data_IF_643922528205
#
_entry.id   IF_643922528205
#
_cell.length_a   1.000
_cell.length_b   1.000
_cell.length_c   1.000
_cell.angle_alpha   90.00
_cell.angle_beta   90.00
_cell.angle_gamma   90.00
#
_symmetry.space_group_name_H-M   'P 1'
#
loop_
_entity.id
_entity.type
_entity.pdbx_description
1 polymer ?
#
# COMPACT_ATOMS: atom_id res chain seq x y z
N UNK A 1 -29.19 65.86 40.09
CA UNK A 1 -30.32 65.66 40.84
C UNK A 1 -30.45 64.19 40.72
N UNK A 2 -31.51 63.31 41.58
CA UNK A 2 -31.65 62.34 41.92
C UNK A 2 -30.43 60.74 40.94
N UNK A 3 -30.92 59.46 42.04
CA UNK A 3 -31.03 59.12 42.78
C UNK A 3 -32.23 57.96 42.22
N UNK A 4 -31.79 56.66 43.26
CA UNK A 4 -32.24 55.86 43.31
C UNK A 4 -32.96 54.17 42.63
N UNK A 5 -32.64 53.06 43.02
CA UNK A 5 -32.76 52.48 43.74
C UNK A 5 -32.10 50.72 43.54
N UNK A 6 -31.59 49.91 44.43
CA UNK A 6 -31.73 49.01 45.29
C UNK A 6 -31.02 47.51 44.31
N UNK A 7 -30.17 46.77 44.46
CA UNK A 7 -29.65 45.44 44.50
C UNK A 7 -30.48 44.49 44.69
N UNK A 8 -29.59 43.12 44.65
CA UNK A 8 -28.66 42.47 43.98
C UNK A 8 -29.20 41.24 43.21
N UNK A 9 -28.30 40.36 42.35
CA UNK A 9 -27.52 39.30 42.45
C UNK A 9 -25.77 39.17 41.75
N UNK A 10 -24.88 39.40 42.48
CA UNK A 10 -23.50 39.15 41.95
C UNK A 10 -22.97 38.02 41.65
N UNK A 11 -22.92 37.32 40.17
CA UNK A 11 -21.93 36.68 39.83
C UNK A 11 -20.52 36.66 40.74
N UNK A 12 -20.25 35.23 40.02
CA UNK A 12 -18.97 34.43 41.36
C UNK A 12 -17.90 35.13 40.64
N UNK A 13 -16.90 35.03 42.18
CA UNK A 13 -14.98 35.45 41.94
C UNK A 13 -14.80 34.51 42.86
N UNK A 14 -13.95 33.79 42.66
CA UNK A 14 -12.39 33.19 42.92
C UNK A 14 -12.31 32.39 44.75
N UNK A 15 -11.91 31.38 44.35
CA UNK A 15 -11.76 30.32 45.41
C UNK A 15 -10.05 29.84 44.96
N UNK A 16 -9.22 29.59 45.85
CA UNK A 16 -7.67 28.59 45.30
C UNK A 16 -7.83 27.58 45.56
N UNK A 17 -7.24 27.04 45.23
CA UNK A 17 -6.96 25.20 45.17
C UNK A 17 -5.64 25.18 45.97
N UNK A 18 -5.89 24.17 47.32
CA UNK A 18 -4.29 24.33 47.61
C UNK A 18 -3.38 23.14 47.15
N UNK A 19 -2.16 23.61 47.48
CA UNK A 19 -0.84 22.64 47.23
C UNK A 19 -0.43 21.75 48.10
N UNK A 20 -0.60 20.60 47.53
CA UNK A 20 -0.37 19.20 48.11
C UNK A 20 1.27 18.18 47.89
N UNK A 21 1.97 18.64 48.94
CA UNK A 21 3.14 17.80 49.15
C UNK A 21 3.47 16.65 48.17
N UNK A 22 4.66 16.77 47.75
CA UNK A 22 5.99 16.63 47.51
C UNK A 22 6.10 15.02 48.36
N UNK A 23 5.79 13.72 47.84
CA UNK A 23 6.22 12.88 48.64
C UNK A 23 7.24 12.14 47.20
N UNK A 24 8.70 11.93 47.51
CA UNK A 24 9.41 11.02 46.58
C UNK A 24 9.09 10.05 46.97
N UNK A 25 8.75 9.39 45.39
CA UNK A 25 9.11 7.53 45.57
C UNK A 25 9.91 7.53 44.37
N UNK A 26 11.34 6.77 44.48
CA UNK A 26 12.56 6.48 44.10
C UNK A 26 12.03 5.39 43.09
N UNK A 27 11.42 5.44 42.08
CA UNK A 27 11.18 4.25 41.36
C UNK A 27 12.44 4.27 40.50
N UNK A 28 13.14 2.76 40.06
CA UNK A 28 14.25 2.06 39.39
C UNK A 28 14.17 3.11 38.24
N UNK A 29 15.53 3.88 37.70
CA UNK A 29 15.93 4.97 36.51
C UNK A 29 15.49 3.37 35.02
N UNK A 30 13.84 3.19 34.83
CA UNK A 30 13.73 2.39 33.47
C UNK A 30 14.59 3.22 32.59
N UNK A 31 15.47 2.25 32.07
CA UNK A 31 16.17 2.97 30.37
C UNK A 31 15.40 3.45 29.62
N UNK A 32 16.27 4.87 29.49
CA UNK A 32 15.84 5.84 28.10
C UNK A 32 16.37 5.13 27.25
N UNK A 33 14.89 4.55 26.90
CA UNK A 33 15.28 4.26 25.23
C UNK A 33 15.62 4.94 24.73
N UNK A 34 17.18 5.10 24.42
CA UNK A 34 17.68 5.35 22.75
C UNK A 34 17.36 5.01 21.96
N UNK A 35 16.57 5.90 21.14
CA UNK A 35 15.74 5.31 19.86
C UNK A 35 16.56 5.23 18.75
N UNK A 36 17.06 4.14 18.87
CA UNK A 36 17.90 3.43 18.41
C UNK A 36 17.92 3.65 16.66
N UNK A 37 18.73 4.56 15.57
CA UNK A 37 17.86 4.80 14.17
C UNK A 37 18.60 3.73 13.57
N UNK A 38 17.07 3.02 12.90
CA UNK A 38 17.40 1.70 12.59
C UNK A 38 18.01 1.84 10.74
N UNK A 39 18.96 0.48 10.84
CA UNK A 39 19.86 0.65 9.55
C UNK A 39 19.51 -0.35 8.43
N UNK A 40 19.46 0.60 7.47
CA UNK A 40 18.16 -0.06 6.10
C UNK A 40 19.65 -0.38 5.33
N UNK A 41 19.34 -1.94 4.63
CA UNK A 41 19.06 -2.05 3.37
C UNK A 41 18.41 -1.94 1.89
N UNK A 42 18.89 -1.24 1.16
CA UNK A 42 18.23 -1.21 -0.71
C UNK A 42 18.42 -2.37 -1.46
N UNK A 43 17.53 -3.31 -1.47
CA UNK A 43 17.78 -4.38 -2.58
C UNK A 43 17.09 -3.95 -3.72
N UNK A 44 17.71 -3.44 -4.72
CA UNK A 44 17.48 -2.80 -5.85
C UNK A 44 17.40 -1.65 -6.49
N UNK A 45 18.24 -1.00 -7.29
CA UNK A 45 18.53 0.26 -7.07
C UNK A 45 17.26 0.81 -8.94
N UNK A 46 16.27 0.46 -8.98
CA UNK A 46 15.83 0.58 -10.11
C UNK A 46 14.79 2.38 -10.11
N UNK A 47 13.93 2.08 -10.93
CA UNK A 47 12.86 2.80 -10.81
C UNK A 47 12.24 3.35 -9.77
N UNK A 48 11.45 2.27 -9.13
CA UNK A 48 10.87 2.26 -7.59
C UNK A 48 11.78 2.42 -6.26
N UNK A 49 12.44 2.07 -6.08
CA UNK A 49 13.84 1.86 -5.50
C UNK A 49 13.96 3.63 -5.07
N UNK A 50 13.93 4.59 -6.11
CA UNK A 50 14.30 6.20 -6.07
C UNK A 50 12.92 6.74 -5.50
N UNK A 51 12.08 6.25 -5.22
CA UNK A 51 10.74 6.80 -4.78
C UNK A 51 10.90 6.38 -2.62
N UNK A 52 11.48 4.78 -2.97
CA UNK A 52 12.13 4.36 -1.23
C UNK A 52 13.06 4.98 -1.11
N UNK A 53 14.07 5.40 -1.63
CA UNK A 53 15.42 6.54 -1.25
C UNK A 53 14.85 7.82 -0.50
N UNK A 54 13.81 8.42 -1.92
CA UNK A 54 13.10 9.78 -1.28
C UNK A 54 12.27 9.34 -0.09
N UNK A 55 11.65 8.54 0.56
CA UNK A 55 11.32 7.80 1.62
C UNK A 55 11.91 7.67 2.63
N UNK A 56 13.31 7.42 3.02
CA UNK A 56 13.90 6.98 3.73
C UNK A 56 14.92 8.38 4.12
N UNK A 57 14.94 9.37 3.17
CA UNK A 57 16.05 10.41 3.13
C UNK A 57 14.80 11.44 3.78
N UNK A 58 13.67 11.52 3.57
CA UNK A 58 12.57 12.00 4.37
C UNK A 58 11.73 11.59 5.76
N UNK A 59 12.66 10.00 6.14
CA UNK A 59 12.64 9.90 7.32
C UNK A 59 13.88 9.73 7.97
N UNK A 60 15.25 10.24 7.61
CA UNK A 60 16.09 9.91 8.53
C UNK A 60 16.21 10.23 9.90
N UNK A 61 15.38 10.82 10.76
CA UNK A 61 14.95 11.00 11.70
C UNK A 61 14.89 9.76 12.40
N UNK A 62 14.32 8.72 11.95
CA UNK A 62 13.97 7.25 11.89
C UNK A 62 14.92 6.41 11.93
N UNK A 63 15.76 6.52 10.70
CA UNK A 63 16.37 5.19 9.65
C UNK A 63 17.41 6.14 9.16
N UNK A 64 18.95 4.95 8.74
CA UNK A 64 19.96 5.89 7.99
C UNK A 64 20.23 4.53 6.95
N UNK A 65 20.22 4.56 5.67
CA UNK A 65 20.70 3.47 4.86
C UNK A 65 22.08 3.42 5.24
N UNK A 66 22.31 1.95 5.17
CA UNK A 66 23.57 1.83 5.15
C UNK A 66 24.34 1.16 3.82
N UNK A 67 23.31 0.29 3.08
CA UNK A 67 24.05 -0.69 1.65
C UNK A 67 22.82 -0.67 0.92
N UNK A 68 23.12 -0.44 -0.43
CA UNK A 68 22.65 -0.17 -1.52
C UNK A 68 22.90 -1.70 -1.97
N UNK A 69 22.29 -2.49 -3.01
CA UNK A 69 22.14 -3.37 -3.86
C UNK A 69 21.94 -3.68 -5.04
N UNK A 70 21.98 -3.80 -5.91
CA UNK A 70 21.41 -4.42 -7.43
C UNK A 70 22.40 -5.28 -8.26
N UNK A 71 22.14 -6.84 -7.94
CA UNK A 71 22.67 -7.93 -8.32
C UNK A 71 22.74 -8.00 -10.38
N UNK A 72 22.10 -7.21 -10.83
CA UNK A 72 22.29 -6.78 -12.50
C UNK A 72 22.98 -5.54 -12.52
N UNK A 73 23.39 -4.66 -11.96
CA UNK A 73 24.52 -3.42 -12.63
C UNK A 73 24.67 -3.27 -11.06
N UNK A 74 25.87 -3.49 -10.64
CA UNK A 74 26.91 -2.49 -9.47
C UNK A 74 26.80 -1.14 -9.54
N UNK A 75 27.14 -0.60 -10.93
CA UNK A 75 27.50 1.19 -11.45
C UNK A 75 26.09 1.46 -10.77
N UNK A 76 25.41 1.11 -11.37
CA UNK A 76 23.77 1.39 -10.73
C UNK A 76 23.69 1.27 -9.05
N UNK A 77 24.09 0.19 -8.64
CA UNK A 77 23.96 0.57 -6.89
C UNK A 77 25.30 1.67 -6.62
N UNK A 78 26.03 1.96 -7.02
CA UNK A 78 27.59 2.52 -6.68
C UNK A 78 26.53 3.54 -7.01
N UNK A 79 26.38 4.16 -7.92
CA UNK A 79 25.70 5.55 -8.22
C UNK A 79 24.53 6.13 -6.73
N UNK A 80 23.96 4.54 -6.78
CA UNK A 80 22.29 5.05 -6.06
C UNK A 80 22.76 5.10 -4.13
N UNK A 81 24.11 4.57 -3.72
CA UNK A 81 24.48 3.91 -2.66
C UNK A 81 25.25 6.09 -2.02
N UNK A 82 25.68 6.53 -3.29
CA UNK A 82 26.77 7.90 -2.93
C UNK A 82 25.20 8.68 -2.29
N UNK A 83 24.23 8.93 -2.84
CA UNK A 83 23.35 9.56 -2.31
C UNK A 83 23.04 9.73 -1.12
N UNK A 84 23.26 8.40 -0.14
CA UNK A 84 23.35 8.22 1.20
C UNK A 84 24.98 8.11 2.30
N UNK A 85 25.84 8.57 1.44
CA UNK A 85 27.13 7.55 2.17
C UNK A 85 26.91 6.33 2.19
N UNK A 86 26.45 5.55 1.98
CA UNK A 86 26.33 4.13 2.01
C UNK A 86 27.55 3.37 1.30
N UNK A 87 27.13 1.65 1.77
CA UNK A 87 27.68 0.94 0.53
C UNK A 87 27.34 0.69 -0.13
N UNK A 88 27.89 -0.02 -1.48
CA UNK A 88 27.25 -1.34 -2.44
C UNK A 88 27.60 -1.83 -3.05
N UNK A 89 26.61 -3.04 -2.98
CA UNK A 89 27.21 -4.65 -3.29
C UNK A 89 26.41 -5.05 -4.68
N UNK A 90 26.94 -5.86 -5.32
CA UNK A 90 26.52 -6.94 -6.00
C UNK A 90 25.86 -8.18 -5.93
N UNK A 91 25.64 -8.33 -4.56
CA UNK A 91 24.93 -9.50 -3.98
C UNK A 91 24.30 -9.21 -2.79
N UNK A 92 23.02 -9.50 -2.66
CA UNK A 92 21.74 -9.44 -1.81
C UNK A 92 22.12 -10.11 -0.33
N UNK A 93 22.69 -10.95 -0.71
CA UNK A 93 23.24 -12.56 0.38
C UNK A 93 23.76 -11.49 1.49
N UNK A 94 25.03 -10.86 0.55
CA UNK A 94 26.08 -9.87 1.52
C UNK A 94 25.24 -9.04 1.98
N UNK A 95 24.19 -8.00 1.69
CA UNK A 95 23.28 -7.72 2.50
C UNK A 95 22.81 -7.95 3.78
N UNK A 96 22.07 -9.60 3.54
CA UNK A 96 21.63 -10.23 4.67
C UNK A 96 22.42 -10.71 5.60
N UNK A 97 23.61 -10.79 5.29
CA UNK A 97 24.79 -11.34 6.17
C UNK A 97 25.15 -9.85 7.03
N UNK A 98 25.14 -8.77 7.20
CA UNK A 98 25.76 -8.08 8.02
C UNK A 98 24.71 -7.48 8.71
N UNK A 99 25.68 -7.58 10.28
CA UNK A 99 25.20 -7.68 11.36
C UNK A 99 25.39 -5.81 11.43
N UNK A 100 25.25 -4.88 10.44
CA UNK A 100 24.80 -3.54 10.62
C UNK A 100 23.57 -3.49 10.08
N UNK A 101 23.10 -4.59 9.79
CA UNK A 101 21.82 -4.09 8.48
C UNK A 101 20.67 -4.26 9.67
N UNK A 102 19.19 -4.01 10.52
CA UNK A 102 18.75 -3.98 10.60
C UNK A 102 17.06 -4.54 10.50
N UNK A 103 16.52 -4.05 9.11
CA UNK A 103 15.98 -4.00 8.41
C UNK A 103 16.55 -4.37 6.78
N UNK A 104 15.33 -4.22 5.82
CA UNK A 104 15.74 -4.29 4.27
C UNK A 104 14.29 -3.66 3.58
N UNK A 105 14.64 -3.40 2.52
CA UNK A 105 13.66 -2.72 1.61
C UNK A 105 14.00 -3.47 0.17
N UNK A 106 12.72 -4.73 -0.19
CA UNK A 106 13.04 -5.24 -1.38
C UNK A 106 12.46 -4.82 -2.55
N UNK A 107 13.35 -4.02 -3.48
CA UNK A 107 12.88 -3.28 -4.57
C UNK A 107 13.06 -3.37 -5.91
N UNK A 108 13.08 -5.16 -5.86
CA UNK A 108 13.83 -5.90 -6.95
C UNK A 108 12.77 -6.49 -7.66
N UNK A 109 12.79 -7.47 -8.79
CA UNK A 109 11.53 -7.95 -9.57
C UNK A 109 10.84 -9.18 -8.84
N UNK A 110 9.77 -9.24 -8.55
CA UNK A 110 8.64 -10.67 -8.24
C UNK A 110 9.34 -11.52 -7.48
N UNK A 111 10.51 -12.02 -8.55
CA UNK A 111 10.68 -13.64 -8.52
C UNK A 111 11.83 -13.50 -7.52
N UNK A 112 12.19 -12.86 -6.92
CA UNK A 112 13.68 -12.60 -5.90
C UNK A 112 12.84 -12.31 -4.74
N UNK A 113 11.61 -11.82 -4.56
CA UNK A 113 10.88 -11.26 -3.31
C UNK A 113 10.93 -12.34 -2.06
N UNK A 114 10.23 -13.54 -2.31
CA UNK A 114 10.31 -14.46 -1.41
C UNK A 114 11.45 -15.51 -0.80
N UNK A 115 12.57 -15.68 -1.55
CA UNK A 115 13.94 -15.63 -1.68
C UNK A 115 14.31 -14.63 -0.54
N UNK A 116 14.50 -13.60 -0.78
CA UNK A 116 15.06 -12.87 0.12
C UNK A 116 14.79 -12.86 1.11
N UNK A 117 13.15 -12.52 1.28
CA UNK A 117 12.54 -12.25 2.57
C UNK A 117 12.09 -13.45 3.55
N UNK A 118 12.66 -14.54 2.95
CA UNK A 118 12.75 -16.06 3.78
C UNK A 118 14.73 -16.02 4.48
N UNK A 119 15.38 -15.50 3.68
CA UNK A 119 16.79 -15.48 4.62
C UNK A 119 16.60 -14.17 4.94
N UNK A 120 15.84 -12.68 4.89
CA UNK A 120 16.08 -11.89 5.46
C UNK A 120 15.49 -12.19 7.29
N UNK A 121 14.60 -12.79 6.95
CA UNK A 121 13.76 -13.77 8.62
C UNK A 121 14.76 -14.64 9.24
N UNK A 122 15.32 -15.63 8.34
CA UNK A 122 16.73 -16.25 9.16
C UNK A 122 17.45 -15.27 9.90
N UNK A 123 18.13 -14.36 9.25
CA UNK A 123 18.40 -13.49 9.94
C UNK A 123 17.88 -12.43 10.74
N UNK A 124 17.05 -12.50 11.16
CA UNK A 124 16.44 -12.08 11.92
C UNK A 124 15.75 -10.11 11.68
N UNK A 125 15.90 -10.10 10.32
CA UNK A 125 15.78 -8.76 9.79
C UNK A 125 13.96 -8.52 9.66
N UNK A 126 13.75 -7.01 9.80
CA UNK A 126 12.71 -6.43 9.24
C UNK A 126 12.99 -6.20 7.93
N UNK A 127 11.61 -6.64 7.15
CA UNK A 127 11.46 -6.67 5.51
C UNK A 127 10.06 -5.97 5.04
N UNK A 128 10.44 -4.70 4.47
CA UNK A 128 9.56 -3.90 3.52
C UNK A 128 9.52 -4.47 2.14
N UNK A 129 8.50 -5.08 1.40
CA UNK A 129 8.50 -5.93 -0.07
C UNK A 129 7.97 -5.24 -0.77
N UNK A 130 8.52 -4.93 -2.55
CA UNK A 130 7.66 -3.91 -3.08
C UNK A 130 6.14 -5.10 -3.52
N UNK A 131 5.34 -4.49 -3.75
CA UNK A 131 3.96 -5.42 -4.52
C UNK A 131 4.31 -6.18 -6.20
N UNK A 132 3.99 -6.98 -6.24
CA UNK A 132 2.95 -8.02 -5.68
C UNK A 132 4.61 -8.89 -4.72
N UNK A 133 3.53 -8.97 -3.81
CA UNK A 133 4.41 -9.30 -2.62
C UNK A 133 5.23 -10.67 -2.82
N UNK A 134 4.71 -11.71 -3.83
CA UNK A 134 5.96 -12.52 -4.43
C UNK A 134 5.15 -13.11 -5.42
N UNK A 135 5.01 -14.53 -6.16
CA UNK A 135 5.10 -15.16 -7.70
C UNK A 135 3.37 -15.44 -7.66
N UNK A 136 3.52 -16.03 -6.16
CA UNK A 136 2.16 -16.78 -5.64
C UNK A 136 1.90 -16.47 -4.70
N UNK A 137 0.72 -17.11 -4.33
CA UNK A 137 -0.14 -17.39 -2.89
C UNK A 137 0.69 -17.83 -1.78
N UNK A 138 1.47 -19.15 -2.49
CA UNK A 138 1.91 -19.89 -1.30
C UNK A 138 3.63 -19.99 -1.04
N UNK A 139 4.21 -18.94 -1.66
CA UNK A 139 4.93 -18.26 -1.50
C UNK A 139 4.94 -16.91 -0.44
N UNK A 140 3.81 -16.51 -0.50
CA UNK A 140 3.41 -15.08 0.23
C UNK A 140 3.30 -15.96 1.83
N UNK A 141 2.31 -17.66 2.05
CA UNK A 141 2.62 -17.80 2.94
C UNK A 141 3.71 -18.10 3.54
N UNK A 142 4.69 -18.96 2.50
CA UNK A 142 5.86 -18.94 3.57
C UNK A 142 6.71 -17.65 3.71
N UNK A 143 6.55 -16.56 3.30
CA UNK A 143 7.46 -15.39 3.74
C UNK A 143 6.58 -14.92 5.05
N UNK A 144 5.48 -14.99 5.05
CA UNK A 144 4.19 -14.80 6.53
C UNK A 144 4.68 -15.61 7.59
N UNK A 145 5.02 -16.77 7.79
CA UNK A 145 5.01 -18.28 8.54
C UNK A 145 6.78 -17.90 8.72
N UNK A 146 7.21 -17.61 7.90
CA UNK A 146 8.87 -17.17 8.50
C UNK A 146 9.02 -16.00 8.90
N UNK A 147 8.55 -14.96 8.61
CA UNK A 147 8.48 -13.23 9.70
C UNK A 147 7.74 -14.07 10.73
N UNK A 148 6.84 -14.38 10.77
CA UNK A 148 6.65 -14.66 12.49
C UNK A 148 6.73 -15.54 13.32
N UNK A 149 7.60 -16.56 12.55
CA UNK A 149 8.48 -17.27 12.93
C UNK A 149 9.55 -16.76 13.75
N UNK A 150 10.46 -15.93 13.06
CA UNK A 150 11.56 -14.97 13.61
C UNK A 150 11.26 -13.38 13.89
N UNK A 151 10.10 -13.30 14.75
CA UNK A 151 9.36 -12.15 15.11
C UNK A 151 9.91 -11.22 14.33
N UNK A 152 9.98 -10.95 13.17
CA UNK A 152 10.40 -9.59 12.12
C UNK A 152 9.23 -9.27 11.64
N UNK A 153 9.04 -8.25 11.50
CA UNK A 153 8.26 -7.02 10.93
C UNK A 153 8.19 -7.72 9.26
N UNK A 154 6.92 -7.80 8.54
CA UNK A 154 7.18 -8.44 7.35
C UNK A 154 5.38 -7.23 6.73
N UNK A 155 6.12 -5.85 6.04
CA UNK A 155 5.50 -5.02 5.06
C UNK A 155 5.47 -5.40 3.66
N UNK A 156 3.93 -4.89 2.99
CA UNK A 156 4.30 -4.83 1.39
C UNK A 156 4.30 -3.78 1.45
N UNK A 157 4.13 -2.97 0.14
CA UNK A 157 4.44 -2.37 -0.36
C UNK A 157 3.10 -1.33 -1.03
N UNK A 158 2.33 -1.65 -0.59
CA UNK A 158 0.75 -1.33 -0.55
C UNK A 158 0.42 0.43 -0.68
N UNK A 159 1.20 1.25 -1.28
CA UNK A 159 1.26 3.01 -0.87
C UNK A 159 -0.07 3.42 -1.48
N UNK A 160 -1.22 2.64 -1.98
CA UNK A 160 -1.98 3.47 -2.39
C UNK A 160 -3.53 3.64 -0.97
N UNK A 161 -2.87 2.95 0.30
CA UNK A 161 -3.63 2.83 1.24
C UNK A 161 -3.22 4.36 2.07
N UNK A 162 -1.91 4.69 1.53
CA UNK A 162 -1.16 5.85 2.38
C UNK A 162 -1.76 7.22 1.46
N UNK A 163 -2.16 7.27 0.49
CA UNK A 163 -2.48 8.29 -0.34
C UNK A 163 -3.39 8.91 0.01
N UNK A 164 -3.65 10.57 0.34
CA UNK A 164 -4.39 11.22 1.15
C UNK A 164 -5.54 11.40 0.40
N UNK A 165 -5.46 11.30 -0.85
CA UNK A 165 -7.00 10.70 -1.51
C UNK A 165 -7.85 9.80 -0.90
N UNK A 166 -7.08 8.74 -0.77
CA UNK A 166 -7.95 7.38 -0.31
C UNK A 166 -7.64 7.22 1.34
N UNK A 167 -6.70 8.04 1.60
CA UNK A 167 -7.22 8.29 3.50
C UNK A 167 -8.60 8.71 3.90
N UNK A 168 -8.47 9.99 2.71
CA UNK A 168 -9.85 10.71 3.03
C UNK A 168 -11.42 10.18 2.57
N UNK A 169 -11.10 9.14 1.54
CA UNK A 169 -12.43 8.87 0.61
C UNK A 169 -12.64 7.39 1.79
N UNK A 170 -11.98 6.97 2.39
CA UNK A 170 -11.86 5.77 3.46
C UNK A 170 -12.84 6.33 4.75
N UNK A 171 -12.07 7.70 5.36
CA UNK A 171 -12.83 8.52 6.60
C UNK A 171 -14.49 8.61 5.71
N UNK A 172 -14.92 9.29 5.05
CA UNK A 172 -16.09 9.14 4.25
C UNK A 172 -17.11 7.49 4.13
N UNK A 173 -16.41 6.32 4.00
CA UNK A 173 -16.96 5.15 3.86
C UNK A 173 -17.57 5.09 5.23
N UNK A 174 -16.30 5.04 6.14
CA UNK A 174 -16.17 4.42 7.72
C UNK A 174 -17.51 5.41 8.00
N UNK A 175 -17.80 7.06 7.74
CA UNK A 175 -19.00 7.34 8.17
C UNK A 175 -20.12 7.46 7.68
N UNK A 176 -20.00 6.02 6.67
CA UNK A 176 -21.46 5.68 5.93
C UNK A 176 -21.49 7.16 5.14
N UNK A 177 -20.79 7.61 4.61
CA UNK A 177 -21.34 9.20 3.80
C UNK A 177 -22.22 8.97 2.75
N UNK A 178 -21.89 7.76 1.93
CA UNK A 178 -23.10 7.30 0.99
C UNK A 178 -24.06 6.37 1.30
N UNK A 179 -24.02 5.69 2.89
CA UNK A 179 -25.02 4.38 3.20
C UNK A 179 -24.21 3.17 3.13
N UNK A 180 -24.78 2.75 3.03
CA UNK A 180 -24.09 0.90 2.63
C UNK A 180 -23.90 1.18 1.01
N UNK A 181 -22.78 0.68 0.90
CA UNK A 181 -22.37 0.49 -0.09
C UNK A 181 -22.97 -0.93 -1.06
N UNK A 182 -22.81 -0.85 -2.55
CA UNK A 182 -23.42 -2.13 -2.81
C UNK A 182 -22.97 -2.71 -4.24
N UNK A 183 -22.36 -1.88 -4.50
CA UNK A 183 -21.66 -2.18 -5.91
C UNK A 183 -20.55 -1.18 -6.45
N UNK A 184 -19.59 -1.64 -6.71
CA UNK A 184 -18.16 -0.74 -7.28
C UNK A 184 -17.64 -1.14 -8.84
N UNK A 185 -17.21 0.16 -9.09
CA UNK A 185 -16.51 -0.27 -10.48
C UNK A 185 -14.83 0.40 -10.40
N UNK A 186 -14.16 -0.42 -10.70
CA UNK A 186 -12.84 0.48 -11.06
C UNK A 186 -11.55 -0.23 -11.96
N UNK A 187 -11.18 0.74 -13.13
CA UNK A 187 -10.57 0.60 -14.00
C UNK A 187 -8.75 0.83 -13.82
N UNK A 188 -7.86 0.63 -14.93
CA UNK A 188 -6.93 1.13 -14.90
C UNK A 188 -6.37 0.87 -16.58
N UNK A 189 -5.81 1.60 -17.09
CA UNK A 189 -5.66 1.12 -18.65
C UNK A 189 -4.28 2.30 -18.64
N UNK A 190 -3.30 1.36 -19.13
CA UNK A 190 -1.57 1.65 -19.04
C UNK A 190 -1.05 1.34 -20.57
N UNK A 191 -0.23 1.72 -21.52
CA UNK A 191 1.22 1.11 -22.34
C UNK A 191 2.02 0.60 -21.73
N UNK A 192 2.21 -0.43 -21.14
CA UNK A 192 3.42 -1.25 -20.75
C UNK A 192 4.22 -0.93 -21.94
N UNK A 193 4.23 -1.25 -23.15
CA UNK A 193 5.36 -1.42 -23.98
C UNK A 193 6.23 -0.07 -24.12
N UNK A 194 5.74 1.34 -23.55
CA UNK A 194 6.32 2.23 -23.14
C UNK A 194 6.97 2.47 -21.67
N UNK A 195 6.69 1.80 -20.89
CA UNK A 195 6.98 2.33 -19.72
C UNK A 195 8.48 1.23 -19.42
N UNK A 196 8.30 0.09 -20.11
CA UNK A 196 9.65 -0.49 -20.02
C UNK A 196 10.37 -1.35 -21.03
N UNK A 197 11.81 -1.20 -21.02
CA UNK A 197 12.74 -2.01 -22.08
C UNK A 197 12.20 -3.05 -22.72
N UNK A 198 12.48 -3.50 -23.81
CA UNK A 198 11.90 -4.90 -24.47
C UNK A 198 11.92 -6.14 -23.52
N UNK A 199 13.35 -5.77 -23.10
CA UNK A 199 13.80 -7.34 -22.23
C UNK A 199 13.67 -7.30 -20.79
N UNK A 200 12.52 -6.38 -20.15
CA UNK A 200 12.17 -6.27 -19.26
C UNK A 200 11.30 -7.24 -18.31
N UNK A 201 12.10 -7.88 -17.07
CA UNK A 201 11.62 -9.05 -16.11
C UNK A 201 9.60 -9.00 -16.27
N UNK A 202 9.08 -7.87 -16.55
CA UNK A 202 7.47 -7.24 -16.78
C UNK A 202 7.09 -8.15 -17.51
N UNK A 203 7.76 -8.30 -18.82
CA UNK A 203 7.28 -9.62 -19.87
C UNK A 203 7.60 -10.94 -19.62
N UNK A 204 7.87 -11.19 -18.59
CA UNK A 204 8.00 -12.58 -18.57
C UNK A 204 7.63 -13.18 -17.30
N UNK A 205 6.58 -13.84 -17.49
CA UNK A 205 5.72 -14.57 -16.48
C UNK A 205 6.05 -15.59 -15.19
N UNK A 206 7.21 -16.16 -15.52
CA UNK A 206 8.34 -16.59 -14.53
C UNK A 206 9.17 -15.36 -13.60
N UNK A 207 9.44 -14.29 -13.99
CA UNK A 207 10.09 -13.40 -13.21
C UNK A 207 9.33 -12.44 -12.80
N UNK A 208 7.63 -12.52 -13.10
CA UNK A 208 7.17 -11.42 -12.61
C UNK A 208 5.63 -12.10 -11.90
N UNK A 209 4.88 -13.51 -12.20
CA UNK A 209 3.68 -13.83 -11.25
C UNK A 209 2.61 -13.89 -12.17
N UNK A 210 2.99 -12.76 -13.22
CA UNK A 210 1.49 -12.29 -14.12
C UNK A 210 1.54 -11.61 -14.59
N UNK A 211 0.69 -10.79 -15.52
CA UNK A 211 0.55 -9.70 -16.34
C UNK A 211 -0.02 -8.77 -15.39
N UNK A 212 -1.19 -7.78 -16.10
CA UNK A 212 -1.83 -6.26 -15.45
C UNK A 212 -2.33 -7.09 -13.85
N UNK A 213 -2.85 -8.16 -14.14
CA UNK A 213 -3.75 -8.16 -12.56
C UNK A 213 -2.53 -8.09 -11.63
N UNK A 214 -1.20 -9.13 -12.00
CA UNK A 214 -0.03 -9.50 -10.59
C UNK A 214 0.12 -7.43 -10.29
N UNK A 215 0.17 -7.16 -11.52
CA UNK A 215 1.55 -6.15 -11.44
C UNK A 215 0.97 -4.40 -11.04
N UNK A 216 -1.14 -4.35 -11.43
CA UNK A 216 -1.49 -3.27 -11.54
C UNK A 216 -2.81 -3.73 -10.53
N UNK A 217 -3.55 -4.48 -11.01
CA UNK A 217 -4.73 -4.42 -10.08
C UNK A 217 -4.61 -4.83 -9.18
N UNK A 218 -3.50 -5.49 -8.52
CA UNK A 218 -3.50 -5.93 -7.10
C UNK A 218 -3.77 -4.66 -6.25
N UNK A 219 -2.95 -3.16 -6.33
CA UNK A 219 -3.08 -2.06 -5.48
C UNK A 219 -4.54 -2.10 -6.12
N UNK A 220 -5.72 -1.95 -6.49
CA UNK A 220 -7.14 -1.65 -6.24
C UNK A 220 -7.30 -3.13 -5.67
N UNK A 221 -7.44 -4.29 -6.14
CA UNK A 221 -8.06 -5.44 -4.79
C UNK A 221 -7.51 -5.15 -3.70
N UNK A 222 -6.32 -4.62 -3.79
CA UNK A 222 -5.95 -4.22 -1.82
C UNK A 222 -6.96 -3.40 -1.11
N UNK A 223 -6.81 -1.92 -2.44
CA UNK A 223 -7.49 -0.74 -1.86
C UNK A 223 -9.04 -0.92 -1.83
N UNK A 224 -9.77 -1.90 -2.35
CA UNK A 224 -10.78 -2.38 -2.19
C UNK A 224 -11.32 -3.42 -1.05
N UNK A 225 -10.49 -3.78 -0.77
CA UNK A 225 -10.64 -5.05 0.41
C UNK A 225 -9.92 -3.91 1.71
N UNK A 226 -9.29 -3.03 1.68
CA UNK A 226 -8.99 -2.12 2.65
C UNK A 226 -10.59 -1.21 3.00
N UNK A 227 -11.17 -0.76 2.17
CA UNK A 227 -12.58 -0.46 2.05
C UNK A 227 -13.61 -1.06 2.41
N UNK A 228 -13.64 -2.20 1.60
CA UNK A 228 -15.00 -3.19 1.68
C UNK A 228 -14.94 -4.17 2.64
N UNK A 229 -13.70 -4.68 2.85
CA UNK A 229 -13.14 -6.59 3.87
C UNK A 229 -13.52 -7.32 2.37
N UNK A 230 -13.07 -8.20 2.67
CA UNK A 230 -12.93 -9.32 2.12
C UNK A 230 -13.64 -9.89 1.11
N UNK A 231 -13.16 -10.28 -0.06
CA UNK A 231 -13.94 -11.09 -1.40
C UNK A 231 -13.85 -12.34 -1.10
N UNK A 232 -14.91 -12.84 -1.54
CA UNK A 232 -15.45 -14.24 -1.45
C UNK A 232 -15.76 -14.75 -2.82
N UNK A 233 -15.83 -14.40 -3.88
CA UNK A 233 -15.56 -15.42 -5.32
C UNK A 233 -15.83 -14.45 -6.50
N UNK A 234 -14.86 -14.76 -7.45
CA UNK A 234 -14.44 -14.01 -8.70
C UNK A 234 -14.71 -15.15 -10.01
N UNK A 235 -15.13 -14.18 -10.74
CA UNK A 235 -15.34 -14.59 -11.94
C UNK A 235 -14.62 -14.16 -13.41
N UNK A 236 -13.57 -14.15 -14.05
CA UNK A 236 -12.87 -13.48 -14.70
C UNK A 236 -12.28 -13.99 -16.06
N UNK A 237 -11.87 -13.21 -16.92
CA UNK A 237 -11.50 -13.41 -18.52
C UNK A 237 -10.28 -12.28 -18.43
N UNK A 238 -9.01 -13.30 -18.88
CA UNK A 238 -7.63 -12.55 -19.39
C UNK A 238 -7.21 -12.86 -20.26
N UNK A 239 -6.49 -12.47 -21.21
CA UNK A 239 -5.61 -13.08 -22.44
C UNK A 239 -4.71 -12.06 -22.80
N UNK A 240 -4.33 -12.37 -24.09
CA UNK A 240 -2.94 -11.55 -25.15
C UNK A 240 -3.89 -10.49 -26.13
N UNK A 241 -3.61 -9.22 -25.71
CA UNK A 241 -4.14 -8.11 -27.37
C UNK A 241 -2.69 -8.42 -28.39
N UNK A 242 -1.87 -9.35 -28.32
CA UNK A 242 -1.04 -9.18 -29.57
C UNK A 242 -0.54 -7.49 -29.47
N UNK A 243 -0.83 -6.52 -28.80
CA UNK A 243 -0.13 -5.17 -29.62
C UNK A 243 0.93 -5.02 -29.19
N UNK A 244 1.50 -6.24 -27.92
CA UNK A 244 2.91 -5.78 -27.26
C UNK A 244 3.53 -6.97 -27.18
N UNK A 245 4.73 -6.26 -28.56
CA UNK A 245 5.72 -7.18 -29.43
C UNK A 245 6.82 -7.98 -28.11
N UNK A 246 7.33 -7.90 -26.75
CA UNK A 246 7.66 -7.82 -25.65
C UNK A 246 6.96 -8.99 -24.98
N UNK A 247 6.04 -9.52 -25.64
CA UNK A 247 5.24 -10.68 -24.69
C UNK A 247 5.82 -11.57 -25.31
N UNK A 248 6.40 -12.52 -24.93
CA UNK A 248 6.42 -14.14 -25.59
C UNK A 248 4.82 -14.79 -25.83
N UNK A 249 4.84 -15.67 -26.50
CA UNK A 249 3.83 -16.53 -26.30
C UNK A 249 4.26 -17.50 -25.17
N UNK A 250 2.74 -17.35 -24.62
CA UNK A 250 2.68 -18.31 -23.30
C UNK A 250 2.75 -17.18 -21.64
N UNK A 251 3.15 -16.37 -22.52
CA UNK A 251 3.39 -14.62 -21.49
C UNK A 251 2.47 -14.16 -20.61
N UNK A 252 2.96 -13.30 -20.32
CA UNK A 252 1.76 -12.00 -18.98
C UNK A 252 0.36 -11.99 -20.04
N UNK A 253 -0.77 -12.10 -19.26
CA UNK A 253 -1.72 -11.15 -19.60
C UNK A 253 -1.67 -9.48 -19.54
N UNK A 254 -1.94 -9.20 -20.77
CA UNK A 254 -2.24 -7.67 -21.28
C UNK A 254 -3.89 -7.24 -21.36
N UNK A 255 -4.69 -7.77 -21.47
CA UNK A 255 -5.92 -7.72 -20.47
C UNK A 255 -6.64 -8.28 -19.88
N UNK A 256 -7.11 -7.99 -18.71
CA UNK A 256 -8.55 -8.59 -18.01
C UNK A 256 -9.86 -7.70 -17.72
N UNK A 257 -10.61 -8.49 -17.86
CA UNK A 257 -11.57 -8.13 -17.09
C UNK A 257 -12.49 -9.22 -15.80
N UNK A 258 -12.66 -8.60 -14.71
CA UNK A 258 -13.29 -9.37 -13.54
C UNK A 258 -14.46 -8.85 -12.77
N UNK A 259 -15.49 -9.73 -12.43
CA UNK A 259 -16.51 -9.32 -11.14
C UNK A 259 -16.00 -10.40 -10.13
N UNK A 260 -16.65 -9.68 -9.17
CA UNK A 260 -16.32 -9.94 -7.85
C UNK A 260 -17.36 -9.93 -6.99
N UNK A 261 -17.84 -10.50 -6.35
CA UNK A 261 -18.97 -10.77 -4.48
C UNK A 261 -17.67 -10.57 -3.00
N UNK A 262 -18.26 -9.75 -2.61
CA UNK A 262 -17.64 -9.72 -0.95
C UNK A 262 -18.37 -10.36 -0.46
N UNK A 263 -17.67 -10.91 0.54
CA UNK A 263 -18.15 -11.53 1.81
C UNK A 263 -19.27 -10.67 2.36
N UNK A 264 -19.62 -9.79 2.38
CA UNK A 264 -20.73 -8.57 2.57
C UNK A 264 -21.79 -8.35 1.98
N UNK A 265 -21.42 -8.94 0.37
CA UNK A 265 -22.79 -8.62 -0.89
C UNK A 265 -22.26 -7.97 -1.34
N UNK A 266 -21.43 -6.95 -1.32
CA UNK A 266 -21.22 -6.16 -2.13
C UNK A 266 -20.47 -6.69 -3.50
N UNK A 267 -21.12 -6.29 -5.13
CA UNK A 267 -20.49 -6.62 -6.31
C UNK A 267 -19.85 -6.11 -6.80
N UNK A 268 -18.54 -5.95 -6.92
CA UNK A 268 -17.39 -5.25 -7.51
C UNK A 268 -17.18 -5.62 -9.32
N UNK A 269 -16.97 -4.65 -10.28
CA UNK A 269 -16.90 -5.36 -11.29
C UNK A 269 -15.15 -3.99 -12.10
N UNK A 270 -14.20 -4.73 -12.58
CA UNK A 270 -13.22 -4.27 -13.32
C UNK A 270 -12.42 -4.27 -14.64
N UNK A 271 -12.25 -3.87 -14.90
CA UNK A 271 -11.57 -4.06 -16.52
C UNK A 271 -9.78 -3.20 -16.33
N UNK A 272 -8.92 -3.96 -17.16
CA UNK A 272 -7.42 -3.75 -17.01
C UNK A 272 -6.76 -4.01 -18.41
N UNK A 273 -6.24 -2.94 -18.73
CA UNK A 273 -5.38 -2.89 -20.27
C UNK A 273 -4.61 -2.18 -20.11
N UNK A 274 -3.24 -3.12 -20.64
CA UNK A 274 -1.80 -2.81 -20.97
C UNK A 274 -1.73 -2.19 -22.53
N UNK A 275 -2.45 -2.53 -23.18
CA UNK A 275 -2.31 -2.31 -24.40
C UNK A 275 -2.65 -0.60 -24.89
N UNK A 276 -3.53 0.05 -24.04
CA UNK A 276 -4.19 1.04 -24.84
C UNK A 276 -3.60 2.24 -24.08
N UNK A 277 -3.04 3.37 -25.06
CA UNK A 277 -2.92 4.79 -24.46
C UNK A 277 -3.89 5.37 -23.54
N UNK A 278 -3.08 6.25 -22.79
CA UNK A 278 -3.97 7.54 -21.97
C UNK A 278 -4.54 8.37 -22.73
N UNK A 279 -5.57 7.57 -22.85
CA UNK A 279 -6.58 9.07 -24.03
C UNK A 279 -7.43 9.98 -22.80
N UNK A 280 -7.64 11.44 -23.73
CA UNK A 280 -8.14 12.37 -22.72
C UNK A 280 -9.76 11.63 -22.13
N UNK A 281 -10.47 10.56 -22.41
CA UNK A 281 -11.34 10.23 -21.95
C UNK A 281 -11.22 10.58 -20.35
N UNK A 282 -12.65 11.19 -19.98
CA UNK A 282 -13.01 11.37 -18.72
C UNK A 282 -12.68 9.75 -17.85
N UNK A 283 -13.12 8.73 -18.11
CA UNK A 283 -13.41 7.80 -17.76
C UNK A 283 -12.18 6.99 -17.95
N UNK A 284 -11.30 7.05 -19.01
CA UNK A 284 -10.10 6.22 -19.21
C UNK A 284 -8.69 6.48 -19.37
N UNK A 285 -8.94 8.49 -18.43
CA UNK A 285 -7.66 9.07 -18.03
C UNK A 285 -6.87 8.41 -16.65
N UNK A 286 -6.22 7.69 -16.56
CA UNK A 286 -5.71 6.82 -15.33
C UNK A 286 -6.42 5.69 -14.64
N UNK A 287 -6.60 5.75 -13.34
CA UNK A 287 -7.44 4.84 -12.56
C UNK A 287 -9.31 5.22 -12.32
N UNK A 288 -9.89 4.59 -12.44
CA UNK A 288 -11.60 4.76 -12.83
C UNK A 288 -11.64 4.20 -11.00
N UNK A 289 -12.48 5.00 -10.29
CA UNK A 289 -12.95 4.52 -9.30
C UNK A 289 -14.54 5.16 -8.98
N UNK A 290 -15.64 4.09 -8.66
CA UNK A 290 -17.22 4.30 -8.20
C UNK A 290 -17.31 3.45 -7.78
N UNK A 291 -17.91 3.90 -6.43
CA UNK A 291 -19.11 3.31 -5.11
C UNK A 291 -20.22 3.91 -4.97
N UNK A 292 -21.03 3.18 -5.57
CA UNK A 292 -23.01 3.24 -5.46
C UNK A 292 -23.14 2.71 -4.29
N UNK A 293 -23.50 3.75 -3.00
CA UNK A 293 -24.64 3.54 -2.19
C UNK A 293 -25.51 3.85 -1.92
N UNK A 294 -26.65 3.20 -1.15
CA UNK A 294 -27.99 3.36 -1.24
C UNK A 294 -28.43 4.82 -0.83
N UNK A 295 -27.08 5.10 -0.28
CA UNK A 295 -27.62 7.11 0.33
C UNK A 295 -26.42 7.96 -0.60
N UNK A 296 -26.22 7.88 -1.47
CA UNK A 296 -25.53 8.09 -2.46
C UNK A 296 -24.16 7.37 -3.09
N UNK A 297 -23.36 8.24 -3.52
CA UNK A 297 -22.43 8.12 -4.46
C UNK A 297 -20.67 8.91 -4.47
N UNK A 298 -20.03 7.96 -5.02
CA UNK A 298 -18.26 8.63 -4.74
C UNK A 298 -17.47 7.99 -5.72
N UNK A 299 -16.89 9.12 -6.60
CA UNK A 299 -16.51 8.58 -7.92
C UNK A 299 -15.54 9.88 -7.82
N UNK A 300 -14.41 9.08 -9.02
CA UNK A 300 -12.86 9.86 -9.26
C UNK A 300 -13.02 10.64 -10.58
N UNK A 301 -13.66 10.83 -11.28
CA UNK A 301 -14.02 11.05 -12.75
C UNK A 301 -13.78 12.86 -13.05
N UNK A 302 -12.21 12.85 -13.44
CA UNK A 302 -12.13 14.14 -13.39
C UNK A 302 -11.82 14.54 -11.71
N UNK A 303 -11.38 13.73 -10.56
CA UNK A 303 -10.72 14.43 -9.87
C UNK A 303 -12.15 13.61 -8.74
N UNK A 304 -12.13 13.29 -7.23
CA UNK A 304 -12.84 12.98 -6.93
C UNK A 304 -14.47 13.75 -6.34
N UNK A 305 -15.81 13.09 -6.54
CA UNK A 305 -16.30 13.77 -6.22
C UNK A 305 -18.02 12.93 -4.92
N UNK A 306 -18.25 13.82 -4.79
CA UNK A 306 -19.57 12.80 -3.63
C UNK A 306 -20.99 13.51 -4.02
N UNK A 307 -21.74 12.71 -3.60
CA UNK A 307 -23.21 13.08 -3.94
C UNK A 307 -23.75 12.49 -2.06
N UNK A 308 -24.43 12.78 -1.78
CA UNK A 308 -24.79 12.37 -0.38
C UNK A 308 -26.41 12.72 0.07
N UNK A 309 -27.42 11.90 0.34
CA UNK A 309 -28.50 12.38 0.71
C UNK A 309 -28.37 12.15 2.63
N UNK A 310 -27.30 11.68 2.76
CA UNK A 310 -27.14 11.77 4.86
C UNK A 310 -26.20 12.60 4.92
N UNK A 311 -25.45 13.37 4.26
CA UNK A 311 -24.78 14.46 4.50
C UNK A 311 -25.22 16.24 3.64
N UNK A 312 -25.96 16.96 4.69
CA UNK A 312 -26.68 18.32 4.06
C UNK A 312 -25.39 19.13 3.09
N UNK A 313 -24.39 19.39 3.78
CA UNK A 313 -23.04 19.39 2.57
C UNK A 313 -23.01 18.89 1.23
N UNK A 314 -23.30 17.63 1.05
CA UNK A 314 -23.11 16.99 -0.28
C UNK A 314 -24.73 16.71 -1.00
N UNK A 315 -26.02 16.89 -0.19
CA UNK A 315 -27.02 16.49 -0.83
C UNK A 315 -27.71 17.63 -1.89
N UNK A 316 -26.94 18.78 -2.55
CA UNK A 316 -27.34 19.71 -2.99
C UNK A 316 -26.74 19.07 -4.12
N UNK A 317 -26.50 18.09 -4.77
CA UNK A 317 -26.07 17.13 -5.73
C UNK A 317 -24.95 16.53 -6.00
N UNK A 318 -24.34 17.26 -7.29
CA UNK A 318 -22.63 15.98 -7.14
C UNK A 318 -21.41 17.13 -6.57
N UNK A 319 -21.43 16.94 -5.18
CA UNK A 319 -19.84 18.03 -5.39
C UNK A 319 -18.49 17.28 -5.19
N UNK A 320 -17.34 18.50 -5.87
CA UNK A 320 -16.08 18.21 -6.09
C UNK A 320 -16.09 17.93 -4.51
N UNK A 321 -14.91 16.98 -3.81
CA UNK A 321 -14.32 16.88 -3.08
C UNK A 321 -12.43 17.62 -3.05
N UNK A 322 -12.47 18.83 -2.09
CA UNK A 322 -11.16 19.25 -2.41
C UNK A 322 -10.10 18.84 -1.65
N UNK A 323 -9.73 17.61 -2.07
CA UNK A 323 -8.82 16.84 -2.02
C UNK A 323 -7.18 17.34 -3.20
N UNK A 324 -6.40 17.77 -2.32
CA UNK A 324 -5.44 18.31 -3.13
C UNK A 324 -4.52 17.28 -3.65
N UNK A 325 -4.03 17.41 -5.00
CA UNK A 325 -3.04 16.59 -5.96
C UNK A 325 -2.03 16.05 -5.02
N UNK A 326 -1.18 14.67 -4.71
CA UNK A 326 -0.13 14.86 -4.38
C UNK A 326 0.70 13.72 -5.15
N UNK A 327 1.71 14.18 -5.21
CA UNK A 327 3.07 13.12 -5.64
C UNK A 327 2.79 12.19 -5.39
N UNK A 328 2.93 11.10 -6.05
CA UNK A 328 2.42 9.38 -6.02
C UNK A 328 3.97 9.65 -4.59
N UNK A 329 5.47 9.87 -4.81
CA UNK A 329 6.33 9.69 -3.75
C UNK A 329 6.07 9.98 -2.38
N UNK A 330 5.11 11.15 -1.96
CA UNK A 330 4.35 11.26 -0.87
C UNK A 330 3.93 10.07 -0.05
N UNK A 331 3.27 9.05 -0.90
CA UNK A 331 2.47 8.09 -0.51
C UNK A 331 3.59 6.89 0.01
N UNK A 332 4.63 7.16 -0.78
CA UNK A 332 5.55 6.04 -0.10
C UNK A 332 6.59 6.51 0.42
N UNK A 333 6.89 7.80 0.99
CA UNK A 333 7.31 8.68 2.15
C UNK A 333 6.48 7.72 3.79
N UNK A 334 4.89 8.39 3.01
CA UNK A 334 3.99 7.82 4.38
C UNK A 334 4.41 6.20 4.72
N UNK A 335 4.36 5.58 3.60
CA UNK A 335 4.43 4.18 3.94
C UNK A 335 5.31 3.57 4.71
N UNK A 336 6.55 4.39 4.06
CA UNK A 336 8.31 3.74 4.97
C UNK A 336 8.54 4.47 5.99
N UNK A 337 7.47 5.43 6.88
CA UNK A 337 7.53 6.09 8.01
C UNK A 337 6.63 4.94 8.89
N UNK A 338 5.83 4.55 8.47
CA UNK A 338 5.22 3.78 8.71
C UNK A 338 5.40 2.10 9.16
N UNK A 339 5.87 1.67 8.39
CA UNK A 339 7.41 0.68 8.52
C UNK A 339 8.21 1.00 9.52
N UNK A 340 8.83 1.46 9.60
CA UNK A 340 9.66 1.92 10.81
C UNK A 340 9.18 2.63 11.61
N UNK A 341 8.17 2.95 12.12
CA UNK A 341 7.29 3.04 13.46
C UNK A 341 6.58 1.71 13.79
N UNK A 342 6.08 0.79 12.88
CA UNK A 342 5.68 -0.40 13.39
C UNK A 342 7.17 -1.16 13.81
N UNK A 343 8.20 -0.87 13.45
CA UNK A 343 9.44 -1.97 14.13
C UNK A 343 10.21 -1.12 15.09
N UNK A 344 9.81 -0.10 15.65
CA UNK A 344 10.11 0.84 17.21
C UNK A 344 8.92 0.17 17.68
N UNK A 345 7.62 0.13 17.62
CA UNK A 345 6.67 0.24 18.27
C UNK A 345 6.52 -1.18 18.35
N UNK A 346 7.03 -2.56 18.38
CA UNK A 346 6.04 -3.67 17.88
C UNK A 346 4.53 -3.60 17.30
N UNK A 347 4.40 -3.20 16.58
CA UNK A 347 2.90 -3.46 16.08
C UNK A 347 3.00 -3.59 14.59
N UNK A 348 1.84 -4.39 14.21
CA UNK A 348 1.42 -4.75 13.21
C UNK A 348 1.35 -3.30 12.02
N UNK A 349 1.91 -3.90 10.77
CA UNK A 349 1.74 -2.54 9.93
C UNK A 349 0.01 -2.52 9.15
N UNK A 350 -0.36 -1.66 8.56
CA UNK A 350 -1.69 -1.47 7.83
C UNK A 350 -1.38 -2.42 6.97
N UNK A 351 -0.65 -2.53 6.18
CA UNK A 351 -0.43 -3.26 5.07
C UNK A 351 0.31 -4.98 5.43
N UNK A 352 0.46 -5.13 6.28
CA UNK A 352 1.22 -6.40 6.41
C UNK A 352 0.95 -7.72 5.71
N UNK A 353 2.08 -8.46 5.94
CA UNK A 353 2.20 -9.87 4.69
C UNK A 353 1.16 -10.55 5.41
N UNK A 354 0.70 -10.84 6.65
CA UNK A 354 -0.41 -11.40 6.35
C UNK A 354 -1.67 -10.76 6.24
N UNK A 355 -2.05 -9.73 6.26
CA UNK A 355 -3.10 -8.81 5.67
C UNK A 355 -2.92 -9.09 3.93
N UNK A 356 -2.14 -8.95 3.22
CA UNK A 356 -1.71 -9.13 2.05
C UNK A 356 -1.90 -10.76 1.42
N UNK A 357 -2.07 -11.75 2.09
CA UNK A 357 -2.48 -12.77 1.91
C UNK A 357 -3.53 -13.08 1.13
N UNK A 358 -4.69 -12.05 1.98
CA UNK A 358 -5.72 -11.75 1.16
C UNK A 358 -5.83 -11.23 -0.15
N UNK A 359 -4.90 -10.06 -0.06
CA UNK A 359 -4.67 -9.77 -1.74
C UNK A 359 -4.29 -10.46 -2.77
N UNK A 360 -3.28 -11.39 -2.15
CA UNK A 360 -2.50 -12.68 -3.53
C UNK A 360 -3.63 -13.71 -3.25
N UNK A 361 -4.61 -13.76 -2.71
CA UNK A 361 -5.73 -14.88 -2.51
C UNK A 361 -6.46 -14.31 -3.97
N UNK A 362 -7.13 -13.07 -3.62
CA UNK A 362 -8.36 -12.75 -5.04
C UNK A 362 -7.48 -12.96 -6.18
N UNK A 363 -5.65 -12.14 -6.36
CA UNK A 363 -4.97 -12.29 -7.36
C UNK A 363 -5.28 -13.68 -8.12
N UNK A 364 -4.55 -14.67 -7.48
CA UNK A 364 -4.43 -16.51 -7.51
C UNK A 364 -5.91 -16.76 -7.86
N UNK A 365 -7.11 -16.32 -7.24
CA UNK A 365 -8.47 -16.42 -8.10
C UNK A 365 -8.93 -16.09 -9.12
N UNK A 366 -8.66 -14.85 -9.50
CA UNK A 366 -8.61 -14.29 -10.63
C UNK A 366 -8.05 -15.16 -11.89
N UNK A 367 -6.67 -15.83 -11.55
CA UNK A 367 -6.23 -16.00 -12.65
C UNK A 367 -6.59 -17.57 -12.81
N UNK A 368 -7.41 -18.17 -11.51
CA UNK A 368 -7.73 -19.41 -11.79
C UNK A 368 -9.00 -19.72 -12.71
N UNK A 369 -10.28 -18.65 -12.09
CA UNK A 369 -11.33 -18.80 -12.72
C UNK A 369 -11.32 -18.20 -14.43
N UNK A 370 -10.08 -17.20 -14.82
CA UNK A 370 -9.94 -17.42 -16.03
C UNK A 370 -9.46 -18.06 -16.73
N UNK A 371 -8.25 -19.15 -15.85
CA UNK A 371 -7.88 -20.40 -16.81
C UNK A 371 -9.51 -21.60 -16.57
N UNK A 372 -10.19 -21.74 -15.51
CA UNK A 372 -11.17 -22.79 -15.55
C UNK A 372 -12.39 -22.50 -16.07
N UNK A 373 -12.36 -21.32 -16.89
CA UNK A 373 -14.10 -20.18 -17.14
C UNK A 373 -14.76 -20.72 -15.91
N UNK A 374 -14.80 -20.46 -14.70
CA UNK A 374 -15.54 -20.79 -13.90
C UNK A 374 -15.54 -19.65 -12.81
N UNK A 375 -16.87 -19.88 -11.77
CA UNK A 375 -16.70 -18.56 -10.63
C UNK A 375 -15.69 -19.49 -9.67
N UNK A 376 -14.96 -18.96 -8.98
CA UNK A 376 -13.92 -19.55 -7.80
C UNK A 376 -13.94 -18.71 -6.97
N UNK A 377 -14.18 -19.34 -6.20
CA UNK A 377 -14.06 -18.98 -3.92
C UNK A 377 -12.81 -18.51 -3.71
N UNK A 378 -12.46 -17.42 -3.22
CA UNK A 378 -10.96 -17.18 -2.85
C UNK A 378 -10.88 -17.68 -1.93
N UNK A 379 -9.74 -17.72 -1.46
CA UNK A 379 -9.08 -18.67 0.03
C UNK A 379 -9.49 -17.90 0.91
N UNK A 380 -9.47 -18.49 2.07
CA UNK A 380 -9.61 -17.32 3.30
C UNK A 380 -8.20 -17.58 3.70
N UNK A 381 -7.92 -16.25 4.59
CA UNK A 381 -6.94 -16.17 4.85
C UNK A 381 -6.10 -16.98 6.14
N UNK A 382 -6.79 -17.70 6.38
CA UNK A 382 -6.56 -18.71 7.83
C UNK A 382 -5.39 -19.76 7.75
#
# INVERSE_FOLDING_TARGET
MCGMETAPTCMIADCQAPEIWLHQNCFPQTHRSVCMTLRIGILGCGKIARHHAQGYKAAADLSQVVVCCDEYNIELATNFAQDFGAYATGSWQAVIERDDVDAISICMPPHQHAPIALAAAVAGKHVLVEKPMALNLAECREMVAAAKQAGTVLMVGQNQRFQPEHVRIKQLLDRQAIGRVVALRFDCNQFVKHMYPPDSWIFHRELSGGGMVAQTAVHKIDLMRHFFGEVDEVAAFNGHTGLNPNYKPGGNEDIAAFVMTFANGIIGEAFYLFAAYKVPIPTATGELTIFYGDEGILHNVQGWHIYSTKIPEYSGGMTKLDIPSYPYVDSVVAEIRHFLECIRNGTEPLTSGRDNLGTMAVVEAIYQAAETKTVVKVERRD
#
